data_IF_986844574138
#
_entry.id   IF_986844574138
#
_cell.length_a   1.000
_cell.length_b   1.000
_cell.length_c   1.000
_cell.angle_alpha   90.00
_cell.angle_beta   90.00
_cell.angle_gamma   90.00
#
_symmetry.space_group_name_H-M   'P 1'
#
loop_
_entity.id
_entity.type
_entity.pdbx_description
1 polymer ?
#
# COMPACT_ATOMS: atom_id res chain seq x y z
N UNK A 1 -48.06 -17.84 -3.85
CA UNK A 1 -46.93 -17.57 -4.71
C UNK A 1 -46.76 -16.52 -4.84
N UNK A 2 -47.82 -15.48 -4.12
CA UNK A 2 -47.85 -13.75 -3.77
C UNK A 2 -46.52 -13.48 -2.94
N UNK A 3 -46.47 -14.06 -1.89
CA UNK A 3 -45.20 -13.95 -1.13
C UNK A 3 -43.82 -13.89 -1.71
N UNK A 4 -43.50 -14.89 -2.60
CA UNK A 4 -42.01 -14.59 -3.16
C UNK A 4 -42.32 -13.92 -3.97
N UNK A 5 -43.10 -13.09 -4.82
CA UNK A 5 -42.75 -11.79 -5.73
C UNK A 5 -42.39 -11.10 -5.08
N UNK A 6 -43.39 -10.45 -3.81
CA UNK A 6 -43.10 -9.08 -2.67
C UNK A 6 -41.72 -9.56 -2.48
N UNK A 7 -41.16 -9.92 -2.25
CA UNK A 7 -39.78 -10.62 -1.64
C UNK A 7 -38.54 -9.98 -2.67
N UNK A 8 -38.83 -10.61 -3.78
CA UNK A 8 -37.96 -10.31 -4.90
C UNK A 8 -38.41 -9.01 -5.19
N UNK A 9 -39.05 -8.02 -5.14
CA UNK A 9 -39.70 -6.66 -5.62
C UNK A 9 -39.03 -5.85 -4.48
N UNK A 10 -38.75 -6.11 -3.10
CA UNK A 10 -38.32 -5.24 -1.85
C UNK A 10 -36.59 -5.53 -2.25
N UNK A 11 -36.34 -6.91 -2.61
CA UNK A 11 -34.80 -7.14 -2.92
C UNK A 11 -34.28 -6.60 -3.93
N UNK A 12 -34.78 -6.55 -5.65
CA UNK A 12 -34.38 -5.54 -6.47
C UNK A 12 -34.62 -3.99 -6.69
N UNK A 13 -35.72 -3.56 -5.43
CA UNK A 13 -35.79 -2.58 -4.79
C UNK A 13 -34.36 -1.70 -3.67
N UNK A 14 -34.10 -2.45 -3.23
CA UNK A 14 -32.62 -2.39 -1.88
C UNK A 14 -31.61 -2.57 -2.75
N UNK A 15 -31.00 -3.16 -4.32
CA UNK A 15 -29.87 -3.23 -4.83
C UNK A 15 -29.85 -2.52 -5.73
N UNK A 16 -31.32 -1.60 -6.40
CA UNK A 16 -31.16 -0.27 -6.74
C UNK A 16 -30.85 0.48 -5.84
N UNK A 17 -31.03 1.06 -4.63
CA UNK A 17 -30.61 1.98 -3.73
C UNK A 17 -29.30 1.94 -3.52
N UNK A 18 -28.98 0.72 -3.64
CA UNK A 18 -27.21 0.65 -3.10
C UNK A 18 -26.77 0.98 -4.34
N UNK A 19 -27.25 0.47 -5.44
CA UNK A 19 -26.14 1.35 -6.56
C UNK A 19 -25.93 2.41 -6.50
N UNK A 20 -27.45 3.07 -6.57
CA UNK A 20 -27.67 4.31 -7.14
C UNK A 20 -27.02 5.31 -5.94
N UNK A 21 -26.72 4.72 -4.41
CA UNK A 21 -25.91 5.36 -3.44
C UNK A 21 -24.48 5.55 -4.15
N UNK A 22 -24.00 4.29 -3.91
CA UNK A 22 -22.42 3.56 -4.96
C UNK A 22 -22.57 4.73 -6.06
N UNK A 23 -23.24 4.77 -6.62
CA UNK A 23 -22.60 6.01 -8.15
C UNK A 23 -22.75 7.27 -7.17
N UNK A 24 -23.30 8.03 -6.19
CA UNK A 24 -23.38 9.02 -6.02
C UNK A 24 -22.14 9.14 -4.63
N UNK A 25 -22.07 8.26 -4.14
CA UNK A 25 -20.73 8.23 -3.70
C UNK A 25 -19.39 8.45 -4.34
N UNK A 26 -19.38 7.36 -5.44
CA UNK A 26 -18.19 7.59 -7.04
C UNK A 26 -18.17 9.19 -7.18
N UNK A 27 -19.01 10.03 -7.62
CA UNK A 27 -19.44 11.32 -7.87
C UNK A 27 -18.75 12.02 -7.38
N UNK A 28 -19.06 11.65 -5.86
CA UNK A 28 -18.62 12.61 -5.02
C UNK A 28 -17.01 12.76 -4.66
N UNK A 29 -16.75 11.74 -4.73
CA UNK A 29 -14.98 10.98 -4.55
C UNK A 29 -14.48 11.55 -5.15
N UNK A 30 -14.69 11.28 -6.92
CA UNK A 30 -13.65 12.03 -7.57
C UNK A 30 -13.52 13.44 -7.99
N UNK A 31 -14.99 14.53 -7.38
CA UNK A 31 -15.08 15.81 -7.39
C UNK A 31 -13.94 16.34 -5.95
N UNK A 32 -13.70 15.15 -5.03
CA UNK A 32 -13.11 15.79 -4.10
C UNK A 32 -11.22 15.42 -4.36
N UNK A 33 -11.45 14.31 -4.92
CA UNK A 33 -9.94 13.82 -5.02
C UNK A 33 -9.26 14.50 -6.44
N UNK A 34 -10.18 14.95 -7.63
CA UNK A 34 -9.78 15.56 -8.82
C UNK A 34 -8.51 16.17 -9.31
N UNK A 35 -8.26 16.51 -7.53
CA UNK A 35 -6.58 17.33 -8.16
C UNK A 35 -5.70 16.83 -7.91
N UNK A 36 -5.83 15.79 -7.11
CA UNK A 36 -4.68 14.64 -6.78
C UNK A 36 -4.16 13.65 -7.13
N UNK A 37 -5.47 13.27 -8.24
CA UNK A 37 -5.05 11.96 -9.29
C UNK A 37 -3.68 12.38 -10.08
N UNK A 38 -3.43 13.40 -10.69
CA UNK A 38 -2.27 13.53 -11.35
C UNK A 38 -0.96 13.50 -10.44
N UNK A 39 -0.61 13.80 -8.72
CA UNK A 39 -0.16 13.06 -8.58
C UNK A 39 -0.16 11.72 -8.38
N UNK A 40 -1.10 11.28 -7.92
CA UNK A 40 -1.25 9.57 -7.83
C UNK A 40 -0.79 8.90 -9.40
N UNK A 41 -1.44 9.12 -10.40
CA UNK A 41 -0.82 8.55 -11.74
C UNK A 41 0.94 8.92 -12.18
N UNK A 42 1.41 10.03 -11.40
CA UNK A 42 2.79 10.30 -11.80
C UNK A 42 3.34 9.34 -10.72
N UNK A 43 2.94 8.66 -9.57
CA UNK A 43 3.77 8.30 -8.57
C UNK A 43 3.41 6.75 -9.11
N UNK A 44 2.44 5.81 -9.71
CA UNK A 44 2.48 4.93 -10.32
C UNK A 44 3.47 4.56 -12.06
N UNK A 45 2.96 5.58 -12.30
CA UNK A 45 3.57 5.76 -13.44
C UNK A 45 5.17 5.68 -13.15
N UNK A 46 5.97 6.26 -12.15
CA UNK A 46 7.31 6.26 -11.32
C UNK A 46 7.67 4.99 -11.11
N UNK A 47 6.53 4.51 -10.66
CA UNK A 47 6.70 3.05 -9.55
C UNK A 47 7.11 1.49 -11.15
N UNK A 48 6.67 1.84 -12.18
CA UNK A 48 6.77 1.36 -13.54
C UNK A 48 7.91 1.17 -14.06
N UNK A 49 8.33 2.65 -14.42
CA UNK A 49 9.42 3.04 -14.99
C UNK A 49 10.49 2.48 -13.55
N UNK A 50 10.49 2.66 -12.52
CA UNK A 50 11.44 1.64 -11.68
C UNK A 50 11.46 0.98 -11.67
N UNK A 51 10.24 0.03 -11.82
CA UNK A 51 10.41 -1.69 -11.96
C UNK A 51 11.39 -1.91 -13.14
N UNK A 52 10.54 -1.31 -14.49
CA UNK A 52 11.43 -1.79 -15.39
C UNK A 52 13.12 -1.49 -15.43
N UNK A 53 13.94 -0.40 -15.03
CA UNK A 53 15.13 -0.52 -14.41
C UNK A 53 15.76 -1.14 -13.76
N UNK A 54 14.83 -2.04 -12.53
CA UNK A 54 15.37 -2.47 -11.41
C UNK A 54 15.16 -4.07 -12.15
N UNK A 55 14.22 -4.42 -12.62
CA UNK A 55 13.79 -5.60 -13.39
C UNK A 55 14.88 -5.91 -14.44
N UNK A 56 15.80 -4.88 -15.05
CA UNK A 56 16.91 -5.53 -16.05
C UNK A 56 18.42 -5.77 -14.78
N UNK A 57 18.46 -5.22 -13.96
CA UNK A 57 19.22 -5.57 -13.50
C UNK A 57 19.20 -6.81 -12.37
N UNK A 58 18.21 -7.59 -11.90
CA UNK A 58 17.63 -8.77 -11.40
C UNK A 58 18.24 -9.62 -12.08
N UNK A 59 19.19 -10.35 -11.72
CA UNK A 59 19.85 -11.39 -12.21
C UNK A 59 19.65 -12.68 -11.98
N UNK A 60 18.51 -12.81 -11.90
CA UNK A 60 16.96 -14.13 -11.34
C UNK A 60 17.26 -15.20 -10.31
N UNK A 61 17.95 -13.89 -9.44
CA UNK A 61 18.38 -14.95 -7.91
C UNK A 61 17.08 -14.49 -7.45
N UNK A 62 16.67 -15.73 -6.59
CA UNK A 62 15.34 -16.37 -6.07
C UNK A 62 14.80 -15.15 -4.93
N UNK A 63 16.34 -14.54 -4.33
CA UNK A 63 15.65 -13.14 -3.04
C UNK A 63 15.57 -12.30 -3.96
N UNK A 64 15.96 -11.93 -4.65
CA UNK A 64 15.32 -10.72 -5.67
C UNK A 64 13.95 -10.90 -6.56
N UNK A 65 13.46 -11.83 -7.27
CA UNK A 65 12.20 -12.44 -7.77
C UNK A 65 11.23 -12.25 -6.50
N UNK A 66 11.48 -12.80 -5.39
CA UNK A 66 10.65 -12.89 -4.35
C UNK A 66 10.41 -11.89 -3.92
N UNK A 67 11.47 -10.37 -3.41
CA UNK A 67 11.20 -9.08 -3.11
C UNK A 67 10.88 -8.33 -4.61
N UNK A 68 10.88 -8.16 -5.54
CA UNK A 68 10.15 -7.96 -6.32
C UNK A 68 8.45 -8.16 -6.63
N UNK A 69 8.70 -9.58 -6.17
CA UNK A 69 6.99 -10.14 -6.29
C UNK A 69 6.46 -9.51 -4.48
N UNK A 70 7.06 -9.26 -3.71
CA UNK A 70 6.45 -9.03 -2.92
C UNK A 70 6.03 -7.29 -2.90
N UNK A 71 6.97 -6.45 -3.76
CA UNK A 71 6.61 -5.42 -3.54
C UNK A 71 5.51 -5.05 -4.86
N UNK A 72 5.58 -5.88 -6.18
CA UNK A 72 4.66 -6.25 -7.04
C UNK A 72 3.31 -5.96 -6.19
N UNK A 73 2.96 -6.89 -5.30
CA UNK A 73 1.58 -7.84 -4.28
C UNK A 73 0.98 -6.05 -3.77
N UNK A 74 1.90 -5.40 -3.30
CA UNK A 74 1.85 -4.36 -2.38
C UNK A 74 1.52 -2.87 -3.13
N UNK A 75 2.03 -2.99 -4.24
CA UNK A 75 1.55 -2.03 -5.34
C UNK A 75 0.19 -2.47 -5.91
N UNK A 76 -0.08 -3.83 -6.28
CA UNK A 76 -1.10 -4.68 -6.52
C UNK A 76 -2.26 -4.22 -5.36
N UNK A 77 -2.40 -3.98 -4.05
CA UNK A 77 -3.57 -4.01 -3.12
C UNK A 77 -3.38 -2.55 -2.67
N UNK A 78 -2.77 -1.70 -3.11
CA UNK A 78 -3.06 0.06 -3.15
C UNK A 78 -3.95 -0.09 -4.25
N UNK A 79 -3.32 -0.11 -5.44
CA UNK A 79 -4.36 -0.17 -6.53
C UNK A 79 -5.81 -0.84 -6.36
N UNK A 80 -5.73 -2.00 -5.81
CA UNK A 80 -7.24 -2.72 -5.44
C UNK A 80 -8.00 -1.96 -4.13
N UNK A 81 -7.16 -1.48 -3.27
CA UNK A 81 -8.03 -0.71 -2.22
C UNK A 81 -8.41 0.22 -2.50
N UNK A 82 -8.34 0.65 -3.78
CA UNK A 82 -8.97 2.71 -4.07
C UNK A 82 -10.39 2.20 -3.89
N UNK A 83 -10.76 1.02 -5.13
CA UNK A 83 -12.42 0.58 -5.10
C UNK A 83 -13.14 0.70 -3.50
N UNK A 84 -12.19 0.55 -2.40
CA UNK A 84 -12.92 0.12 -1.26
C UNK A 84 -13.06 1.87 -0.54
N UNK A 85 -12.00 2.68 -0.88
CA UNK A 85 -11.99 4.31 -0.89
C UNK A 85 -13.60 4.84 -1.31
N UNK A 86 -13.29 4.61 -2.46
CA UNK A 86 -14.53 5.27 -3.75
C UNK A 86 -15.77 4.62 -3.54
N UNK A 87 -15.66 3.63 -2.31
CA UNK A 87 -17.38 2.84 -2.29
C UNK A 87 -17.43 3.33 -1.12
N UNK A 88 -16.54 3.77 -0.22
CA UNK A 88 -17.34 4.78 0.95
C UNK A 88 -16.75 3.84 1.89
N UNK A 89 -15.33 3.54 1.89
CA UNK A 89 -15.05 2.23 3.04
C UNK A 89 -13.49 2.50 3.15
N UNK A 90 -13.46 4.35 3.54
CA UNK A 90 -12.23 4.81 4.44
C UNK A 90 -11.32 4.10 5.19
N UNK A 91 -11.85 3.29 6.26
CA UNK A 91 -11.09 2.65 7.18
C UNK A 91 -10.72 1.23 6.90
N UNK A 92 -11.39 0.93 5.95
CA UNK A 92 -10.70 -0.37 5.61
C UNK A 92 -9.74 0.17 4.16
N UNK A 93 -9.70 0.88 3.58
CA UNK A 93 -8.75 1.50 2.12
C UNK A 93 -7.34 1.18 3.67
N UNK A 94 -7.99 2.14 4.68
CA UNK A 94 -6.42 2.55 5.16
C UNK A 94 -5.86 1.19 5.75
N UNK A 95 -6.56 0.29 6.36
CA UNK A 95 -6.12 -1.53 6.62
C UNK A 95 -5.55 -1.62 5.65
N UNK A 96 -5.43 -1.36 4.41
CA UNK A 96 -4.95 -2.46 3.40
C UNK A 96 -3.26 -1.11 3.20
N UNK A 97 -3.62 0.08 3.28
CA UNK A 97 -2.07 0.90 3.33
C UNK A 97 -1.42 -0.15 4.19
N UNK A 98 -1.50 0.11 5.75
CA UNK A 98 -1.06 -0.37 6.58
C UNK A 98 -0.48 -1.46 6.18
N UNK A 99 -1.09 -2.87 5.93
CA UNK A 99 -0.62 -4.06 5.37
C UNK A 99 0.57 -3.74 4.00
N UNK A 100 0.32 -2.79 3.26
CA UNK A 100 1.56 -2.34 2.41
C UNK A 100 2.88 -2.25 3.01
N UNK A 101 2.69 -1.49 3.87
CA UNK A 101 4.26 -1.77 4.55
C UNK A 101 5.06 -2.34 5.03
N UNK A 102 3.85 -3.59 5.77
CA UNK A 102 4.55 -4.65 5.91
C UNK A 102 5.12 -5.63 4.88
N UNK A 103 4.65 -5.47 3.40
CA UNK A 103 5.02 -6.07 2.23
C UNK A 103 6.31 -5.44 2.12
N UNK A 104 6.42 -3.92 2.34
CA UNK A 104 8.01 -3.52 2.18
C UNK A 104 8.71 -4.05 2.87
N UNK A 105 8.59 -4.06 4.54
CA UNK A 105 9.26 -4.75 5.17
C UNK A 105 9.78 -6.31 4.68
N UNK A 106 8.90 -6.96 4.43
CA UNK A 106 9.09 -7.84 4.31
C UNK A 106 10.15 -8.07 3.11
N UNK A 107 9.87 -7.78 1.63
CA UNK A 107 10.40 -7.19 0.82
C UNK A 107 12.04 -6.92 1.53
N UNK A 108 12.62 -6.03 2.05
CA UNK A 108 13.96 -5.77 2.69
C UNK A 108 14.16 -6.84 3.67
N UNK A 109 13.34 -7.58 4.36
CA UNK A 109 14.13 -9.18 4.86
C UNK A 109 14.60 -9.87 3.84
N UNK A 110 13.68 -10.26 3.04
CA UNK A 110 14.12 -11.62 2.03
C UNK A 110 15.12 -10.85 1.06
N UNK A 111 15.56 -9.78 1.03
CA UNK A 111 16.75 -9.40 0.43
C UNK A 111 17.77 -9.58 1.15
N UNK A 112 17.91 -9.87 2.03
CA UNK A 112 19.05 -9.64 3.22
C UNK A 112 19.26 -11.47 3.74
N UNK A 113 18.03 -11.59 3.77
CA UNK A 113 17.86 -13.31 4.98
C UNK A 113 18.06 -14.12 4.08
N UNK A 114 18.22 -15.03 4.24
CA UNK A 114 18.04 -16.38 3.75
C UNK A 114 16.95 -17.07 4.22
N UNK A 115 16.95 -16.98 5.77
CA UNK A 115 15.58 -17.65 6.34
C UNK A 115 14.38 -17.05 5.81
N UNK A 116 14.33 -16.09 5.95
CA UNK A 116 13.50 -15.00 5.05
C UNK A 116 12.88 -15.69 4.00
N UNK A 117 13.90 -15.43 2.91
CA UNK A 117 13.52 -16.34 1.60
C UNK A 117 12.88 -17.65 1.82
N UNK A 118 13.26 -18.38 2.77
CA UNK A 118 12.91 -19.83 2.85
C UNK A 118 11.41 -19.76 3.04
N UNK A 119 11.19 -18.83 4.56
CA UNK A 119 9.90 -18.95 4.90
C UNK A 119 8.77 -18.27 3.82
N UNK A 120 9.29 -17.52 3.24
CA UNK A 120 8.08 -16.72 2.20
C UNK A 120 8.01 -17.94 0.78
N UNK A 121 8.99 -18.49 0.80
CA UNK A 121 8.74 -19.88 -0.11
C UNK A 121 7.66 -21.13 0.29
N UNK A 122 8.27 -21.12 1.73
CA UNK A 122 6.81 -21.89 2.38
C UNK A 122 6.02 -21.43 2.71
N UNK A 123 5.45 -20.59 2.62
CA UNK A 123 4.08 -19.81 2.50
C UNK A 123 3.38 -19.64 1.12
N UNK A 124 3.84 -19.72 0.29
CA UNK A 124 3.57 -19.40 -1.18
C UNK A 124 3.20 -20.66 -1.42
N UNK A 125 2.83 -21.85 -1.10
CA UNK A 125 1.76 -23.01 -1.73
C UNK A 125 0.69 -23.17 -0.87
N UNK A 126 -0.09 -22.62 -0.61
CA UNK A 126 -1.50 -22.74 0.68
C UNK A 126 -0.82 -22.25 1.92
N UNK A 127 -2.17 -22.22 2.40
CA UNK A 127 -2.12 -21.88 4.36
C UNK A 127 -1.48 -20.27 4.44
N UNK A 128 -2.71 -19.15 3.62
CA UNK A 128 -2.50 -18.44 5.04
C UNK A 128 -3.89 -18.38 5.56
N UNK A 129 -4.34 -20.18 5.81
CA UNK A 129 -5.44 -20.60 6.92
C UNK A 129 -4.12 -20.59 8.14
N UNK A 130 -5.25 -20.41 9.21
CA UNK A 130 -4.95 -20.40 10.72
C UNK A 130 -4.18 -20.88 11.34
N UNK A 131 -3.07 -20.41 11.33
CA UNK A 131 -1.54 -20.38 12.24
C UNK A 131 -1.60 -19.07 12.99
N UNK A 132 -1.88 -19.00 14.16
CA UNK A 132 -1.95 -17.80 15.21
C UNK A 132 -1.76 -17.17 14.88
N UNK A 133 -2.81 -15.97 14.80
CA UNK A 133 -1.93 -14.24 14.19
C UNK A 133 -0.76 -14.26 15.49
N UNK A 134 -0.25 -14.52 16.32
CA UNK A 134 0.75 -14.61 17.78
C UNK A 134 1.88 -14.61 17.03
N UNK A 135 1.87 -16.01 16.12
CA UNK A 135 3.57 -16.24 15.86
C UNK A 135 4.11 -16.32 14.41
N UNK A 136 3.22 -15.43 13.16
CA UNK A 136 3.41 -15.35 12.06
C UNK A 136 4.82 -14.33 12.14
N UNK A 137 5.98 -15.48 11.31
CA UNK A 137 7.16 -14.59 10.97
C UNK A 137 7.85 -13.62 10.42
N UNK A 138 6.58 -13.17 9.62
CA UNK A 138 6.72 -11.41 9.42
C UNK A 138 6.25 -10.56 9.55
N UNK A 139 5.87 -10.64 10.72
CA UNK A 139 5.30 -9.12 11.61
C UNK A 139 5.97 -8.26 11.51
N UNK A 140 5.97 -6.79 11.30
CA UNK A 140 6.10 -5.87 11.40
C UNK A 140 7.60 -5.54 12.46
N UNK A 141 6.91 -6.21 13.28
CA UNK A 141 7.66 -5.95 15.02
C UNK A 141 8.85 -6.74 14.93
N UNK A 142 8.27 -8.15 14.45
CA UNK A 142 9.29 -9.30 14.81
C UNK A 142 10.72 -8.86 13.43
N UNK A 143 10.21 -8.45 12.24
CA UNK A 143 11.40 -7.70 11.09
C UNK A 143 11.74 -7.08 11.80
N UNK A 144 11.67 -5.91 12.45
CA UNK A 144 12.21 -4.87 12.89
C UNK A 144 13.39 -5.11 14.68
N UNK A 145 12.91 -5.87 15.15
CA UNK A 145 13.62 -6.80 15.90
C UNK A 145 15.03 -7.15 15.02
N UNK A 146 14.58 -8.32 14.65
CA UNK A 146 15.75 -8.44 13.27
C UNK A 146 16.59 -8.03 12.79
N UNK A 147 16.56 -6.87 12.34
CA UNK A 147 16.75 -5.76 11.49
C UNK A 147 17.72 -5.18 12.56
N UNK A 148 17.12 -4.42 13.46
CA UNK A 148 18.15 -3.81 14.77
C UNK A 148 19.01 -4.59 15.48
N UNK A 149 18.45 -6.05 15.69
CA UNK A 149 19.64 -6.70 16.63
C UNK A 149 20.95 -6.92 15.23
N UNK A 150 20.67 -7.18 14.40
CA UNK A 150 21.51 -7.30 12.64
C UNK A 150 22.84 -8.33 13.15
N UNK A 151 22.24 -9.74 14.53
CA UNK A 151 23.59 -10.26 14.84
C UNK A 151 24.67 -10.89 13.55
N UNK A 152 24.09 -11.36 12.78
CA UNK A 152 25.19 -11.62 11.53
C UNK A 152 25.51 -10.25 10.74
N UNK A 153 25.60 -9.17 10.56
CA UNK A 153 25.82 -8.06 10.43
C UNK A 153 25.38 -8.02 8.59
N UNK A 154 24.34 -8.25 8.28
CA UNK A 154 23.84 -8.68 6.77
C UNK A 154 22.88 -7.52 6.30
N UNK A 155 22.33 -6.67 6.97
CA UNK A 155 21.62 -5.19 6.48
C UNK A 155 22.66 -4.47 6.55
N UNK A 156 22.55 -3.57 5.36
CA UNK A 156 23.27 -2.42 5.08
C UNK A 156 22.82 -1.52 5.98
N UNK A 157 23.56 -0.31 6.59
CA UNK A 157 22.83 0.95 7.32
C UNK A 157 22.08 1.64 6.52
N UNK A 158 21.93 1.83 5.52
CA UNK A 158 20.38 2.62 4.96
C UNK A 158 19.38 1.44 5.03
N UNK A 159 19.32 0.23 4.80
CA UNK A 159 18.14 -0.47 4.60
C UNK A 159 17.99 -0.80 6.13
N UNK A 160 18.72 -0.33 7.33
CA UNK A 160 18.14 -0.26 8.36
C UNK A 160 17.30 0.72 9.51
N UNK A 161 18.11 1.68 8.42
CA UNK A 161 17.62 3.07 8.80
C UNK A 161 16.07 3.03 8.22
N UNK A 162 15.88 2.97 7.02
CA UNK A 162 14.92 2.43 6.08
C UNK A 162 13.62 1.82 6.76
N UNK A 163 13.70 0.32 7.34
CA UNK A 163 13.09 -0.40 8.11
C UNK A 163 12.66 0.52 9.30
N UNK A 164 13.19 1.10 9.90
CA UNK A 164 12.86 1.83 11.17
C UNK A 164 11.67 3.13 10.72
N UNK A 165 12.43 3.42 9.64
CA UNK A 165 11.25 4.69 9.19
C UNK A 165 9.84 4.02 8.82
N UNK A 166 10.07 2.96 7.97
CA UNK A 166 8.66 2.39 7.84
C UNK A 166 7.56 2.09 8.94
N UNK A 167 8.68 1.17 10.05
CA UNK A 167 8.16 0.25 11.28
C UNK A 167 7.24 1.74 11.65
N UNK A 168 7.87 2.74 11.99
CA UNK A 168 7.56 3.51 12.86
C UNK A 168 6.46 4.44 12.25
N UNK A 169 5.85 4.68 10.58
CA UNK A 169 4.42 4.78 9.91
C UNK A 169 3.70 3.97 10.19
N UNK A 170 4.19 2.75 10.01
CA UNK A 170 3.24 1.60 10.30
C UNK A 170 2.50 1.11 11.59
N UNK A 171 3.66 1.56 12.91
CA UNK A 171 2.83 1.85 14.03
C UNK A 171 1.75 2.96 14.58
N UNK A 172 2.10 4.14 13.61
CA UNK A 172 1.45 5.37 13.61
C UNK A 172 0.00 5.00 13.08
N UNK A 173 -0.05 4.41 11.84
CA UNK A 173 -1.30 3.75 11.13
C UNK A 173 -2.41 3.06 12.24
N UNK A 174 -1.46 1.92 12.50
CA UNK A 174 -1.87 0.60 13.65
C UNK A 174 -2.76 1.44 14.86
N UNK A 175 -2.43 2.33 15.20
CA UNK A 175 -2.52 3.02 16.65
C UNK A 175 -3.69 3.54 16.10
N UNK A 176 -3.78 4.26 14.85
CA UNK A 176 -5.03 5.05 14.39
C UNK A 176 -6.15 4.66 13.95
N UNK A 177 -5.90 3.65 13.34
CA UNK A 177 -6.84 2.26 12.86
C UNK A 177 -7.55 1.71 14.49
N UNK A 178 -6.38 0.80 15.20
CA UNK A 178 -7.13 0.61 16.71
C UNK A 178 -8.08 1.53 17.10
N UNK A 179 -8.11 2.96 17.25
CA UNK A 179 -8.96 3.96 17.71
C UNK A 179 -10.10 4.49 16.91
N UNK A 180 -9.98 3.94 15.70
CA UNK A 180 -11.13 4.21 14.80
C UNK A 180 -11.91 3.13 14.74
N UNK A 181 -11.97 2.10 15.09
CA UNK A 181 -12.65 0.92 14.95
C UNK A 181 -13.82 0.30 16.01
N UNK A 182 -13.89 1.91 16.76
CA UNK A 182 -14.62 1.58 17.95
C UNK A 182 -15.84 1.12 17.56
N UNK A 183 -17.01 0.43 18.43
CA UNK A 183 -18.00 0.34 17.97
C UNK A 183 -18.92 1.18 17.34
N UNK A 184 -18.69 2.56 17.94
CA UNK A 184 -19.79 3.90 17.45
C UNK A 184 -19.83 4.16 15.87
N UNK A 185 -19.12 3.49 15.07
CA UNK A 185 -19.05 3.92 13.57
C UNK A 185 -19.49 3.08 13.06
N UNK A 186 -19.78 1.54 13.04
CA UNK A 186 -20.61 0.85 12.58
C UNK A 186 -21.83 0.69 12.64
N UNK A 187 -22.33 1.58 13.57
CA UNK A 187 -23.57 2.32 14.29
C UNK A 187 -23.95 3.51 13.13
N UNK A 188 -23.31 4.43 12.62
CA UNK A 188 -22.87 5.13 11.86
C UNK A 188 -23.11 5.60 10.55
N UNK A 189 -22.45 4.34 9.85
CA UNK A 189 -22.90 3.87 8.43
C UNK A 189 -23.84 3.21 7.87
N UNK A 190 -24.80 2.97 9.13
CA UNK A 190 -25.95 2.19 9.09
C UNK A 190 -26.93 3.30 9.90
N UNK A 191 -27.64 4.55 9.12
CA UNK A 191 -28.87 5.07 10.21
C UNK A 191 -30.41 4.39 9.02
N UNK A 192 -30.97 4.01 9.81
CA UNK A 192 -32.28 3.97 9.34
C UNK A 192 -32.64 2.65 8.47
N UNK A 193 -31.47 1.50 8.15
CA UNK A 193 -31.35 0.70 7.21
C UNK A 193 -30.66 1.17 6.10
N UNK A 194 -30.22 2.38 5.93
CA UNK A 194 -29.84 3.00 4.68
C UNK A 194 -28.14 3.11 5.10
N UNK A 195 -27.16 2.83 4.18
CA UNK A 195 -26.03 2.97 4.28
C UNK A 195 -25.94 4.43 3.60
N UNK A 196 -25.43 5.13 5.23
CA UNK A 196 -24.77 6.21 4.71
C UNK A 196 -23.32 6.78 4.32
N UNK A 197 -23.49 6.78 3.03
CA UNK A 197 -21.96 6.34 2.36
C UNK A 197 -21.33 8.02 2.04
N UNK A 198 -20.27 8.34 2.78
CA UNK A 198 -19.36 9.81 2.67
C UNK A 198 -20.52 11.20 2.90
N UNK A 199 -20.24 11.39 4.00
CA UNK A 199 -21.39 12.68 4.46
C UNK A 199 -19.73 13.76 3.99
N UNK A 200 -20.32 14.90 3.79
CA UNK A 200 -19.82 16.27 3.06
C UNK A 200 -18.81 16.25 3.82
N UNK A 201 -18.77 15.89 5.30
CA UNK A 201 -17.81 16.58 6.71
C UNK A 201 -16.60 15.53 6.45
N UNK A 202 -16.82 14.28 5.73
CA UNK A 202 -15.66 13.30 5.76
C UNK A 202 -15.35 13.48 4.36
N UNK A 203 -14.74 14.60 3.61
CA UNK A 203 -14.21 15.01 2.43
C UNK A 203 -13.00 14.92 3.03
N UNK A 204 -12.29 15.64 3.78
CA UNK A 204 -11.19 15.59 4.42
C UNK A 204 -10.60 14.02 4.40
N UNK A 205 -10.95 13.56 5.04
CA UNK A 205 -10.56 12.02 5.37
C UNK A 205 -10.53 11.30 3.78
N UNK A 206 -11.40 11.38 3.21
CA UNK A 206 -11.35 10.45 1.91
C UNK A 206 -10.17 11.13 0.90
N UNK A 207 -10.09 12.62 0.83
CA UNK A 207 -8.76 13.42 0.17
C UNK A 207 -7.40 12.87 1.04
N UNK A 208 -7.40 12.85 2.35
CA UNK A 208 -6.01 12.46 3.01
C UNK A 208 -5.81 11.05 2.86
N UNK A 209 -6.89 9.81 2.72
CA UNK A 209 -6.25 8.79 2.65
C UNK A 209 -6.01 8.53 1.28
N UNK A 210 -6.66 9.40 0.09
CA UNK A 210 -6.23 9.28 -1.10
C UNK A 210 -4.55 9.81 -1.25
N UNK A 211 -4.16 10.81 -0.62
CA UNK A 211 -2.86 11.49 -1.15
C UNK A 211 -2.03 10.29 -0.48
N UNK A 212 -2.23 9.74 1.03
CA UNK A 212 -1.65 8.52 1.28
C UNK A 212 -1.08 7.22 0.05
N UNK A 213 -2.20 7.36 -0.77
CA UNK A 213 -2.00 6.33 -1.95
C UNK A 213 -0.61 6.49 -2.59
N UNK A 214 -0.72 7.84 -2.81
CA UNK A 214 0.67 8.64 -3.76
C UNK A 214 1.96 8.54 -3.06
N UNK A 215 1.87 8.41 -1.72
CA UNK A 215 3.04 8.76 -0.81
C UNK A 215 3.46 6.60 -0.74
N UNK A 216 2.30 6.47 -0.70
CA UNK A 216 2.78 4.84 -0.32
C UNK A 216 3.44 3.96 -1.71
N UNK A 217 2.69 4.52 -2.56
CA UNK A 217 3.53 4.13 -4.17
C UNK A 217 5.03 4.57 -4.21
N UNK A 218 4.96 5.69 -3.84
CA UNK A 218 6.59 6.59 -4.38
C UNK A 218 7.41 6.11 -2.70
N UNK A 219 6.80 5.40 -1.55
CA UNK A 219 7.44 4.49 -1.12
C UNK A 219 8.24 3.47 -1.55
N UNK A 220 7.30 3.01 -2.13
CA UNK A 220 7.79 1.42 -2.79
C UNK A 220 8.96 1.69 -3.66
N UNK A 221 8.82 3.00 -4.42
CA UNK A 221 9.75 3.38 -5.15
C UNK A 221 10.91 3.67 -4.93
N UNK A 222 11.12 4.52 -3.23
CA UNK A 222 11.93 4.75 -2.83
C UNK A 222 12.96 3.03 -2.85
N UNK A 223 12.31 2.36 -2.19
CA UNK A 223 12.99 0.96 -1.37
C UNK A 223 13.50 0.26 -3.02
N UNK A 224 12.47 0.18 -3.82
CA UNK A 224 13.25 -0.39 -5.26
C UNK A 224 14.51 0.46 -5.75
N UNK A 225 14.76 1.92 -5.70
CA UNK A 225 15.89 2.96 -5.82
C UNK A 225 16.94 2.28 -4.71
N UNK A 226 16.56 2.59 -3.73
CA UNK A 226 17.10 2.66 -2.38
C UNK A 226 17.97 1.35 -2.14
N UNK A 227 17.50 0.21 -2.17
CA UNK A 227 18.07 -1.11 -2.26
C UNK A 227 19.96 -1.03 -3.13
N UNK A 228 20.76 -0.90 -1.77
CA UNK A 228 22.29 -0.80 -2.30
C UNK A 228 22.64 -1.58 -3.20
N UNK A 229 22.01 -3.01 -3.68
CA UNK A 229 22.74 -3.91 -4.62
C UNK A 229 22.37 -3.61 -5.81
N UNK A 230 20.82 -2.98 -5.85
CA UNK A 230 20.20 -2.71 -6.71
C UNK A 230 21.06 -1.52 -8.06
N UNK A 231 21.22 -0.85 -7.13
CA UNK A 231 22.11 0.75 -7.09
C UNK A 231 23.70 0.15 -7.81
N UNK A 232 24.53 -0.37 -6.95
CA UNK A 232 25.27 -1.09 -7.35
C UNK A 232 25.47 -1.65 -8.91
N UNK A 233 24.72 -2.35 -9.27
CA UNK A 233 24.21 -2.99 -10.19
C UNK A 233 24.06 -2.23 -11.86
N UNK A 234 23.22 -1.21 -11.33
CA UNK A 234 22.68 0.09 -12.41
C UNK A 234 23.73 0.51 -12.47
N UNK A 235 24.57 1.26 -11.61
CA UNK A 235 25.98 2.02 -11.89
C UNK A 235 27.17 1.07 -12.45
N UNK A 236 27.14 0.17 -13.23
CA UNK A 236 27.97 -1.20 -14.00
C UNK A 236 27.87 -0.92 -15.39
N UNK A 237 26.35 -0.11 -15.62
CA UNK A 237 25.93 -0.02 -16.87
C UNK A 237 25.80 0.95 -17.15
N UNK A 238 26.30 1.84 -18.40
CA UNK A 238 26.73 2.44 -18.69
C UNK A 238 24.88 3.14 -19.49
N UNK A 239 24.00 2.38 -20.12
CA UNK A 239 22.96 2.63 -21.06
C UNK A 239 21.84 2.43 -19.69
N UNK A 240 22.10 1.41 -18.59
CA UNK A 240 21.24 1.96 -17.17
C UNK A 240 21.64 2.74 -16.44
N UNK A 241 22.98 3.54 -16.75
CA UNK A 241 22.93 4.61 -16.09
C UNK A 241 22.23 6.42 -16.67
N UNK A 242 22.21 5.96 -17.96
CA UNK A 242 21.11 6.98 -18.55
C UNK A 242 19.76 6.68 -18.00
N UNK A 243 19.30 5.98 -18.19
CA UNK A 243 17.55 5.62 -18.11
C UNK A 243 17.64 5.71 -16.05
N UNK A 244 18.37 5.44 -15.47
CA UNK A 244 18.32 5.77 -13.91
C UNK A 244 18.49 7.55 -14.12
N UNK A 245 19.35 8.46 -14.89
CA UNK A 245 18.77 9.36 -14.50
C UNK A 245 17.57 10.26 -15.13
N UNK A 246 16.99 9.61 -16.01
CA UNK A 246 15.62 9.74 -16.86
C UNK A 246 14.84 9.49 -15.23
N UNK A 247 15.10 8.33 -14.77
CA UNK A 247 13.91 7.78 -13.33
C UNK A 247 14.22 9.06 -12.20
N UNK A 248 15.48 9.17 -12.05
CA UNK A 248 15.92 10.30 -10.78
C UNK A 248 15.28 11.52 -10.70
N UNK A 249 14.99 11.96 -12.36
CA UNK A 249 14.33 13.93 -12.67
C UNK A 249 13.10 13.17 -12.34
N UNK A 250 11.78 11.96 -12.95
CA UNK A 250 10.92 11.72 -12.74
C UNK A 250 10.56 12.15 -11.09
N UNK A 251 11.96 11.23 -10.42
CA UNK A 251 11.53 11.04 -8.84
C UNK A 251 11.07 12.19 -7.83
N UNK A 252 12.39 13.11 -8.54
CA UNK A 252 12.13 14.36 -8.06
C UNK A 252 10.85 15.42 -8.23
N UNK A 253 10.57 15.16 -9.72
CA UNK A 253 9.02 15.53 -9.68
C UNK A 253 7.92 15.27 -9.16
N UNK A 254 7.92 14.02 -9.23
CA UNK A 254 6.90 13.28 -8.16
C UNK A 254 6.65 13.92 -6.40
N UNK A 255 8.24 13.66 -6.14
CA UNK A 255 8.45 14.15 -4.80
C UNK A 255 8.07 15.12 -5.01
N UNK A 256 8.14 16.55 -5.56
CA UNK A 256 7.96 17.69 -5.33
C UNK A 256 6.56 18.10 -5.12
N UNK A 257 5.52 17.23 -6.30
CA UNK A 257 4.14 16.77 -6.36
C UNK A 257 3.42 16.71 -4.80
N UNK A 258 4.25 15.54 -4.42
CA UNK A 258 3.66 14.81 -3.38
C UNK A 258 4.12 15.78 -1.94
N UNK A 259 5.00 16.47 -1.66
CA UNK A 259 4.95 17.43 -0.75
C UNK A 259 4.33 18.82 -1.16
N UNK A 260 4.00 19.17 -2.32
CA UNK A 260 3.15 19.99 -2.40
C UNK A 260 1.45 19.74 -2.30
N UNK A 261 1.16 18.71 -2.01
CA UNK A 261 0.00 18.30 -1.75
C UNK A 261 0.31 17.95 -0.41
N UNK A 262 0.79 17.84 0.44
CA UNK A 262 1.03 17.76 1.81
C UNK A 262 0.81 16.01 2.63
N UNK A 263 1.71 15.66 1.48
CA UNK A 263 1.69 14.34 1.22
C UNK A 263 3.30 13.51 2.19
N UNK A 264 3.81 14.65 2.32
CA UNK A 264 5.18 14.47 2.93
C UNK A 264 5.52 15.57 3.83
N UNK A 265 5.98 15.22 4.80
CA UNK A 265 6.67 16.93 5.98
C UNK A 265 7.90 17.14 5.16
N UNK A 266 7.35 18.66 5.00
CA UNK A 266 8.89 19.18 4.74
C UNK A 266 10.08 19.15 5.37
N UNK A 267 10.38 18.27 5.21
CA UNK A 267 11.94 18.55 5.72
C UNK A 267 13.05 19.18 4.47
#
# INVERSE_FOLDING_TARGET
MEFLEDNESLHLASLKLIRDSLKDTRIKFDAITKDEWATFEAAVSLYFQTLNLTGRVVKSSDKELASLEVLGTAVKRVISSLSLLESGFPEESRMILRNCLEFILISIDIIHNNESLKKWLETSGDVLETAERGEWYFKASKIEARVREDKDKIYPDIERKMVSDIYREWKIISNAILHAHSKAQLKSSVKDGILQVMSLSGAPVYKNIFRQYSVFVFNIVNVLIGISRYRRLISESEELLEESHSVLRSYKEVKDMIVKDGGLARN
#
